data_IF_653930466918
#
_entry.id   IF_653930466918
#
_cell.length_a   1.000
_cell.length_b   1.000
_cell.length_c   1.000
_cell.angle_alpha   90.00
_cell.angle_beta   90.00
_cell.angle_gamma   90.00
#
_symmetry.space_group_name_H-M   'P 1'
#
loop_
_entity.id
_entity.type
_entity.pdbx_description
1 polymer ?
#
# COMPACT_ATOMS: atom_id res chain seq x y z
N UNK A 1 -3.71 12.30 -5.72
CA UNK A 1 -4.84 11.53 -6.21
C UNK A 1 -4.50 10.30 -6.92
N UNK A 2 -4.06 10.26 -8.13
CA UNK A 2 -3.94 9.20 -9.17
C UNK A 2 -3.03 8.07 -8.54
N UNK A 3 -2.15 8.58 -7.78
CA UNK A 3 -1.01 7.54 -6.93
C UNK A 3 -1.87 6.67 -6.00
N UNK A 4 -3.21 6.82 -5.02
CA UNK A 4 -3.84 6.16 -4.45
C UNK A 4 -4.43 5.19 -4.98
N UNK A 5 -4.94 5.28 -6.44
CA UNK A 5 -5.77 4.65 -7.24
C UNK A 5 -4.42 3.92 -7.63
N UNK A 6 -3.44 3.86 -8.35
CA UNK A 6 -2.19 3.01 -8.71
C UNK A 6 -1.84 2.09 -7.58
N UNK A 7 -2.23 2.79 -6.19
CA UNK A 7 -1.35 1.49 -5.11
C UNK A 7 -2.53 1.06 -4.70
N UNK A 8 -3.77 1.18 -4.85
CA UNK A 8 -5.20 0.20 -4.51
C UNK A 8 -5.01 -0.70 -5.59
N UNK A 9 -4.95 -0.58 -7.19
CA UNK A 9 -4.83 -1.26 -8.21
C UNK A 9 -3.57 -2.41 -7.56
N UNK A 10 -2.60 -2.07 -7.27
CA UNK A 10 -1.23 -2.74 -6.98
C UNK A 10 -1.39 -3.40 -5.86
N UNK A 11 -2.45 -3.55 -4.44
CA UNK A 11 -2.77 -3.74 -3.55
C UNK A 11 -3.83 -5.27 -4.34
N UNK A 12 -4.58 -4.80 -5.12
CA UNK A 12 -6.02 -6.08 -5.81
C UNK A 12 -4.79 -7.00 -6.28
N UNK A 13 -3.74 -6.79 -7.21
CA UNK A 13 -3.50 -7.18 -8.09
C UNK A 13 -2.52 -8.34 -6.97
N UNK A 14 -1.97 -7.52 -6.13
CA UNK A 14 -0.88 -8.25 -5.24
C UNK A 14 -1.80 -9.75 -4.46
N UNK A 15 -2.94 -9.14 -3.90
CA UNK A 15 -4.04 -10.04 -3.46
C UNK A 15 -4.60 -11.14 -4.26
N UNK A 16 -4.76 -10.96 -5.70
CA UNK A 16 -5.69 -12.15 -6.36
C UNK A 16 -3.93 -13.29 -6.92
N UNK A 17 -2.35 -12.83 -7.03
CA UNK A 17 -1.63 -13.46 -7.26
C UNK A 17 -0.65 -13.68 -6.58
N UNK A 18 -0.40 -12.87 -5.37
CA UNK A 18 0.77 -12.83 -4.42
C UNK A 18 0.28 -13.40 -3.38
N UNK A 19 1.09 -14.23 -2.60
CA UNK A 19 0.76 -14.75 -0.74
C UNK A 19 1.38 -13.23 0.17
N UNK A 20 0.15 -13.45 1.33
CA UNK A 20 0.49 -12.50 2.22
C UNK A 20 1.89 -12.01 2.25
N UNK A 21 2.83 -12.65 2.53
CA UNK A 21 4.16 -11.89 2.83
C UNK A 21 4.84 -11.19 1.77
N UNK A 22 4.28 -10.77 0.59
CA UNK A 22 4.81 -9.70 -0.35
C UNK A 22 3.70 -8.48 -0.08
N UNK A 23 2.92 -8.18 0.90
CA UNK A 23 2.07 -6.93 0.85
C UNK A 23 3.19 -6.70 2.41
N UNK A 24 3.65 -7.15 3.35
CA UNK A 24 4.53 -6.89 4.11
C UNK A 24 5.69 -6.16 3.56
N UNK A 25 6.57 -7.08 2.75
CA UNK A 25 7.27 -6.36 1.79
C UNK A 25 6.91 -4.76 1.12
N UNK A 26 5.98 -4.84 0.61
CA UNK A 26 5.88 -3.82 0.08
C UNK A 26 5.37 -2.65 1.01
N UNK A 27 4.63 -3.18 2.07
CA UNK A 27 4.32 -1.91 2.74
C UNK A 27 5.75 -1.40 3.56
N UNK A 28 6.67 -2.09 3.75
CA UNK A 28 7.88 -1.94 4.37
C UNK A 28 8.84 -1.33 3.18
N UNK A 29 8.67 -1.01 2.39
CA UNK A 29 9.33 -0.61 0.95
C UNK A 29 8.92 0.81 1.12
N UNK A 30 7.06 0.88 0.99
CA UNK A 30 6.69 2.00 1.25
C UNK A 30 7.29 3.22 2.61
N UNK A 31 7.36 2.56 3.65
CA UNK A 31 7.67 2.97 5.03
C UNK A 31 9.00 3.25 5.21
N UNK A 32 10.02 2.50 4.30
CA UNK A 32 11.63 3.25 3.98
C UNK A 32 11.65 4.10 2.90
N UNK A 33 11.06 4.70 2.29
CA UNK A 33 11.14 5.18 0.73
C UNK A 33 9.89 6.47 1.75
N UNK A 34 9.25 6.76 2.59
CA UNK A 34 8.64 7.57 2.96
C UNK A 34 9.45 8.47 3.97
N UNK A 35 10.41 7.22 5.16
CA UNK A 35 11.33 7.72 5.84
C UNK A 35 12.64 8.82 5.08
N UNK A 36 12.97 8.26 4.09
CA UNK A 36 13.97 8.31 3.29
C UNK A 36 13.73 9.69 2.89
N UNK A 37 12.57 10.06 2.53
CA UNK A 37 11.83 11.28 1.73
C UNK A 37 11.95 12.46 3.16
N UNK A 38 11.10 12.02 4.56
CA UNK A 38 11.43 13.36 5.40
C UNK A 38 13.21 13.45 5.78
N UNK A 39 13.44 12.28 5.41
CA UNK A 39 15.53 12.57 5.91
C UNK A 39 15.70 13.65 5.15
N UNK A 40 15.09 13.43 4.03
CA UNK A 40 15.70 14.67 2.84
C UNK A 40 14.93 16.06 2.92
N UNK A 41 13.99 15.86 3.42
CA UNK A 41 13.27 17.41 3.57
C UNK A 41 13.18 17.68 4.73
N UNK A 42 13.99 18.40 5.08
CA UNK A 42 14.18 19.18 6.31
C UNK A 42 13.04 19.62 7.32
N UNK A 43 12.07 19.79 6.25
CA UNK A 43 10.54 20.82 6.98
C UNK A 43 9.11 18.91 7.11
N UNK A 44 9.66 18.71 8.68
CA UNK A 44 8.59 17.65 8.93
C UNK A 44 7.38 18.27 8.51
N UNK A 45 6.32 17.89 7.65
CA UNK A 45 4.74 18.35 7.80
C UNK A 45 4.31 17.06 8.43
N UNK A 46 2.95 17.34 9.07
CA UNK A 46 1.84 16.67 9.62
C UNK A 46 1.46 16.00 8.06
N UNK A 47 1.04 16.68 7.58
CA UNK A 47 0.31 16.20 6.18
C UNK A 47 1.37 14.83 5.37
N UNK A 48 2.48 14.71 5.41
CA UNK A 48 3.06 13.78 4.81
C UNK A 48 3.06 12.37 5.64
N UNK A 49 2.37 12.34 6.73
CA UNK A 49 2.51 11.57 7.82
C UNK A 49 0.99 11.02 7.25
N UNK A 50 -0.48 11.93 7.20
CA UNK A 50 -1.68 11.53 6.34
C UNK A 50 -1.28 10.59 5.58
N UNK A 51 -0.85 11.14 4.73
CA UNK A 51 -0.48 10.88 3.01
C UNK A 51 0.04 9.36 3.22
N UNK A 52 1.22 9.24 3.78
CA UNK A 52 1.85 7.72 3.83
C UNK A 52 0.53 6.78 5.14
N UNK A 53 -0.51 7.33 5.47
CA UNK A 53 -1.49 6.70 6.40
C UNK A 53 -2.17 6.29 5.28
N UNK A 54 -3.04 7.13 4.49
CA UNK A 54 -3.65 6.58 3.24
C UNK A 54 -3.34 5.51 2.10
N UNK A 55 -1.81 6.05 2.06
CA UNK A 55 -1.29 4.85 0.60
C UNK A 55 -1.21 3.88 1.51
N UNK A 56 -1.20 3.38 2.58
CA UNK A 56 -1.06 2.17 3.69
C UNK A 56 -2.54 1.64 3.42
N UNK A 57 -3.22 2.18 4.28
CA UNK A 57 -4.97 1.47 3.72
C UNK A 57 -5.44 1.65 2.48
N UNK A 58 -5.31 2.47 1.59
CA UNK A 58 -4.79 1.89 0.21
C UNK A 58 -4.80 0.81 -0.29
N UNK A 59 -3.78 0.57 -0.20
CA UNK A 59 -2.40 -1.02 -0.60
C UNK A 59 -3.43 -2.11 0.76
N UNK A 60 -3.62 -2.29 1.59
CA UNK A 60 -3.75 -2.89 2.00
C UNK A 60 -5.59 -3.20 2.38
N UNK A 61 -6.31 -2.23 2.00
CA UNK A 61 -7.40 -2.28 1.67
C UNK A 61 -7.71 -2.82 0.04
N UNK A 62 -6.96 -2.83 -0.81
CA UNK A 62 -6.22 -3.35 -1.78
C UNK A 62 -6.00 -4.50 -1.83
N UNK A 63 -5.27 -5.11 -1.18
CA UNK A 63 -5.02 -6.65 -0.90
C UNK A 63 -6.08 -7.29 -0.36
N UNK A 64 -6.51 -6.78 0.47
CA UNK A 64 -7.90 -7.92 1.47
C UNK A 64 -8.84 -7.82 0.52
N UNK A 65 -9.38 -6.79 -1.22
CA UNK A 65 -10.18 -6.68 -2.07
C UNK A 65 -9.64 -7.80 -2.93
N UNK A 66 -8.48 -8.05 -3.38
CA UNK A 66 -8.41 -8.79 -4.05
C UNK A 66 -7.89 -10.56 -3.58
N UNK A 67 -7.50 -10.76 -2.37
CA UNK A 67 -7.52 -11.70 -1.59
C UNK A 67 -9.60 -12.31 -1.44
N UNK A 68 -10.30 -11.22 -1.13
CA UNK A 68 -11.54 -11.76 -1.10
C UNK A 68 -12.16 -12.45 -2.83
N UNK A 69 -11.75 -11.89 -3.88
CA UNK A 69 -11.67 -11.63 -5.07
C UNK A 69 -10.99 -13.01 -5.63
N UNK A 70 -10.45 -13.54 -5.11
CA UNK A 70 -9.28 -15.17 -5.47
C UNK A 70 -10.15 -16.10 -4.65
N UNK A 71 -10.72 -15.84 -3.55
CA UNK A 71 -11.59 -16.31 -2.51
C UNK A 71 -12.63 -17.21 -3.17
N UNK A 72 -13.51 -16.33 -3.91
CA UNK A 72 -14.77 -16.27 -4.40
C UNK A 72 -14.72 -17.11 -5.62
N UNK A 73 -13.66 -16.90 -6.24
CA UNK A 73 -13.08 -17.27 -8.15
C UNK A 73 -13.05 -18.67 -7.44
N UNK A 74 -12.71 -19.15 -6.23
CA UNK A 74 -12.28 -20.38 -6.22
C UNK A 74 -13.01 -21.33 -5.20
N UNK A 75 -14.29 -20.74 -4.69
CA UNK A 75 -15.33 -21.55 -3.93
C UNK A 75 -16.71 -21.90 -4.85
#
# INVERSE_FOLDING_TARGET
>A
MIGLLVVALAGVLMGCYFRVGFVILACLVFLIADILRILLKSEFQFADILILFAYMSALQGGFMLGAYLKHRRRS
#
